data_IF_985569726450
#
_entry.id   IF_985569726450
#
_cell.length_a   1.000
_cell.length_b   1.000
_cell.length_c   1.000
_cell.angle_alpha   90.00
_cell.angle_beta   90.00
_cell.angle_gamma   90.00
#
_symmetry.space_group_name_H-M   'P 1'
#
loop_
_entity.id
_entity.type
_entity.pdbx_description
1 polymer ?
#
# COMPACT_ATOMS: atom_id res chain seq x y z
N UNK A 1 13.85 21.35 8.56
CA UNK A 1 12.27 21.25 7.74
C UNK A 1 11.50 21.55 7.76
N UNK A 2 10.88 22.55 7.01
CA UNK A 2 9.56 22.99 6.96
C UNK A 2 8.61 21.96 7.15
N UNK A 3 8.49 21.56 8.21
CA UNK A 3 6.45 20.74 8.58
C UNK A 3 5.62 21.53 8.06
N UNK A 4 4.61 20.70 7.22
CA UNK A 4 3.13 21.20 6.55
C UNK A 4 2.48 21.15 7.66
N UNK A 5 2.66 21.18 9.24
CA UNK A 5 1.75 20.92 10.46
C UNK A 5 1.81 22.40 10.74
N UNK A 6 -0.17 22.74 10.67
CA UNK A 6 -0.49 23.58 11.67
C UNK A 6 -0.19 23.95 12.73
N UNK A 7 0.40 24.32 13.61
CA UNK A 7 1.04 24.14 14.97
C UNK A 7 -0.24 24.14 15.82
N UNK A 8 -1.52 24.53 15.77
CA UNK A 8 -1.99 24.57 17.07
C UNK A 8 -3.72 23.19 16.71
N UNK A 9 -3.15 22.68 15.51
CA UNK A 9 -4.46 21.89 15.60
C UNK A 9 -3.81 19.98 15.55
N UNK A 10 -4.60 18.90 15.69
CA UNK A 10 -4.81 17.82 16.00
C UNK A 10 -4.46 17.34 17.19
N UNK A 11 -5.00 15.95 17.56
CA UNK A 11 -4.64 15.23 18.90
C UNK A 11 -3.26 14.54 18.66
N UNK A 12 -1.94 15.48 18.36
CA UNK A 12 -0.84 14.26 18.66
C UNK A 12 -0.10 14.84 19.72
N UNK A 13 0.72 14.27 20.06
CA UNK A 13 1.55 14.68 20.95
C UNK A 13 2.57 15.07 20.78
N UNK A 14 3.19 16.41 20.69
CA UNK A 14 4.08 16.60 19.98
C UNK A 14 5.46 17.27 20.98
N UNK A 15 5.27 16.50 22.45
CA UNK A 15 6.61 16.52 22.84
C UNK A 15 7.35 14.92 22.61
N UNK A 16 6.95 13.77 21.66
CA UNK A 16 7.21 12.90 21.96
C UNK A 16 7.48 12.97 20.07
N UNK A 17 8.48 12.80 19.72
CA UNK A 17 9.20 12.52 18.37
C UNK A 17 9.26 11.06 18.04
N UNK A 18 8.75 10.71 17.22
CA UNK A 18 8.67 9.28 16.46
C UNK A 18 9.44 9.08 15.62
N UNK A 19 10.48 8.20 15.15
CA UNK A 19 11.40 8.27 13.63
C UNK A 19 10.73 7.02 13.19
N UNK A 20 10.67 7.33 12.03
CA UNK A 20 10.15 5.84 11.24
C UNK A 20 10.69 5.93 9.59
N UNK A 21 10.58 4.89 9.33
CA UNK A 21 11.30 4.90 7.18
C UNK A 21 10.08 4.75 6.83
N UNK A 22 10.33 5.36 5.64
CA UNK A 22 9.77 5.51 4.14
C UNK A 22 10.48 5.02 3.02
N UNK A 23 10.26 4.23 1.95
CA UNK A 23 10.81 3.81 0.84
C UNK A 23 12.30 3.74 1.35
N UNK A 24 13.03 3.59 2.34
CA UNK A 24 14.68 3.46 2.70
C UNK A 24 15.07 5.10 3.10
N UNK A 25 14.33 5.59 3.32
CA UNK A 25 14.61 7.34 4.09
C UNK A 25 13.94 7.51 5.57
N UNK A 26 14.44 8.30 6.16
CA UNK A 26 14.43 8.05 7.27
C UNK A 26 13.63 9.52 7.70
N UNK A 27 12.36 9.72 8.23
CA UNK A 27 11.69 10.70 8.29
C UNK A 27 11.15 11.22 10.09
N UNK A 28 10.39 12.05 10.71
CA UNK A 28 9.82 12.04 11.61
C UNK A 28 8.48 12.47 11.73
N UNK A 29 7.76 11.53 12.82
CA UNK A 29 6.57 12.60 13.22
C UNK A 29 6.23 12.33 14.79
N UNK A 30 4.72 12.14 14.83
CA UNK A 30 4.71 12.86 16.89
C UNK A 30 3.71 11.33 17.63
N UNK A 31 3.84 11.35 18.42
CA UNK A 31 2.79 10.45 18.96
C UNK A 31 1.41 10.29 18.54
N UNK A 32 0.61 9.83 18.09
CA UNK A 32 -1.09 9.71 17.77
C UNK A 32 -1.22 10.34 16.21
N UNK A 33 0.01 10.45 15.39
CA UNK A 33 -0.04 10.34 14.12
C UNK A 33 -0.13 9.32 13.35
N UNK A 34 -1.24 9.30 12.40
CA UNK A 34 -1.02 8.31 11.58
C UNK A 34 0.43 8.15 10.53
N UNK A 35 0.37 7.11 9.78
CA UNK A 35 1.63 6.70 8.74
C UNK A 35 1.58 7.74 8.03
N UNK A 36 0.01 8.13 7.50
CA UNK A 36 -0.57 8.99 6.26
C UNK A 36 -0.29 10.47 6.71
N UNK A 37 -0.50 10.98 7.81
CA UNK A 37 -0.42 12.44 8.91
C UNK A 37 1.16 12.75 8.82
N UNK A 38 1.95 11.56 8.98
CA UNK A 38 3.27 11.58 9.46
C UNK A 38 4.16 12.13 8.30
N UNK A 39 3.48 11.16 7.08
CA UNK A 39 4.02 11.57 5.62
C UNK A 39 4.00 13.03 5.06
N UNK A 40 2.52 13.19 5.29
CA UNK A 40 1.76 14.37 4.31
C UNK A 40 2.92 15.67 5.21
N UNK A 41 3.36 15.57 6.79
CA UNK A 41 3.62 16.39 7.23
C UNK A 41 5.22 16.43 7.22
N UNK A 42 5.79 15.55 6.42
CA UNK A 42 6.94 15.59 5.83
C UNK A 42 7.01 15.92 4.41
N UNK A 43 5.74 16.58 3.48
CA UNK A 43 6.14 16.98 2.28
C UNK A 43 5.62 15.24 1.22
N UNK A 44 5.66 14.54 2.07
CA UNK A 44 5.35 13.09 0.94
C UNK A 44 4.23 13.15 0.45
N UNK A 45 3.96 13.35 -0.52
CA UNK A 45 2.79 13.88 -1.22
C UNK A 45 2.07 12.34 -2.09
N UNK A 46 3.44 11.77 -2.68
CA UNK A 46 3.27 10.66 -3.47
C UNK A 46 3.36 9.63 -2.36
N UNK A 47 2.21 9.04 -2.31
CA UNK A 47 2.56 7.24 -1.57
C UNK A 47 1.97 6.02 -2.38
N UNK A 48 1.97 6.34 -3.39
CA UNK A 48 1.49 4.95 -4.52
C UNK A 48 1.28 5.24 -5.95
N UNK A 49 1.05 4.44 -6.64
CA UNK A 49 0.71 4.58 -7.95
C UNK A 49 0.07 3.99 -8.39
N UNK A 50 -1.52 4.18 -9.35
CA UNK A 50 -2.25 3.89 -10.01
C UNK A 50 -2.41 2.49 -10.77
N UNK A 51 -3.29 1.84 -10.94
CA UNK A 51 -3.41 0.34 -11.14
C UNK A 51 -2.94 0.07 -12.75
N UNK A 52 -3.45 0.90 -13.44
CA UNK A 52 -2.99 0.72 -14.81
C UNK A 52 -1.81 1.70 -15.86
N UNK A 53 -2.42 2.42 -15.44
CA UNK A 53 -1.74 3.94 -16.13
C UNK A 53 -0.57 4.28 -14.57
N UNK A 54 -0.05 3.76 -13.66
CA UNK A 54 1.00 4.18 -12.44
C UNK A 54 0.67 5.35 -12.52
N UNK A 55 0.25 6.54 -12.67
CA UNK A 55 -0.12 8.33 -12.28
C UNK A 55 0.11 8.09 -10.96
N UNK A 56 0.85 9.34 -10.16
CA UNK A 56 0.93 9.65 -9.00
C UNK A 56 -0.06 9.64 -8.20
N UNK A 57 -0.02 9.07 -7.15
CA UNK A 57 -1.23 8.76 -6.07
C UNK A 57 -0.98 9.35 -4.76
N UNK A 58 -1.51 10.67 -3.75
CA UNK A 58 -1.26 10.61 -2.71
C UNK A 58 -2.49 9.92 -1.69
N UNK A 59 -2.37 10.75 -0.52
CA UNK A 59 -4.05 10.82 0.19
C UNK A 59 -5.15 11.28 -0.04
N UNK A 60 -6.31 10.41 -0.05
CA UNK A 60 -7.26 11.17 -0.77
C UNK A 60 -8.39 11.31 0.39
N UNK A 61 -8.32 10.78 1.54
CA UNK A 61 -9.44 10.18 2.45
C UNK A 61 -8.21 10.25 4.01
N UNK A 62 -8.95 10.42 5.22
CA UNK A 62 -8.28 10.58 6.49
C UNK A 62 -8.72 9.03 7.09
N UNK A 63 -9.49 8.14 6.94
CA UNK A 63 -10.08 6.80 7.11
C UNK A 63 -9.90 5.55 6.83
N UNK A 64 -10.95 4.72 6.61
CA UNK A 64 -10.98 3.23 6.31
C UNK A 64 -11.31 3.15 4.91
N UNK A 65 -11.84 4.35 4.44
CA UNK A 65 -12.50 4.42 2.50
C UNK A 65 -11.41 4.70 2.44
N UNK A 66 -10.08 5.26 2.96
CA UNK A 66 -8.42 5.50 1.67
C UNK A 66 -8.62 4.50 0.88
N UNK A 67 -8.48 4.42 -0.81
CA UNK A 67 -7.91 3.75 -2.01
C UNK A 67 -6.77 4.22 -2.05
N UNK A 68 -6.30 5.22 -2.10
CA UNK A 68 -4.88 6.04 -2.68
C UNK A 68 -3.67 5.55 -1.92
N UNK A 69 -4.07 5.09 -0.38
CA UNK A 69 -2.25 5.17 0.30
C UNK A 69 -2.38 3.43 0.37
N UNK A 70 -2.36 2.61 -0.35
CA UNK A 70 -1.72 1.30 0.52
C UNK A 70 -0.87 0.85 0.26
N UNK A 71 -0.34 0.76 1.18
CA UNK A 71 1.55 0.54 1.84
C UNK A 71 1.37 -0.56 2.31
N UNK A 72 2.58 -1.11 2.13
CA UNK A 72 3.45 -2.41 2.71
C UNK A 72 4.60 -1.55 3.78
N UNK A 73 3.94 -2.13 5.07
CA UNK A 73 4.48 -2.27 6.47
C UNK A 73 5.41 -3.30 7.25
N UNK A 74 6.47 -2.63 7.54
CA UNK A 74 7.23 -3.97 8.32
C UNK A 74 8.13 -5.23 7.24
N UNK A 75 8.96 -6.06 7.27
CA UNK A 75 10.02 -6.56 6.67
C UNK A 75 10.05 -8.13 6.96
N UNK A 76 10.82 -9.12 5.86
CA UNK A 76 11.12 -10.17 6.08
C UNK A 76 9.74 -10.90 6.72
N UNK A 77 9.45 -11.58 7.84
CA UNK A 77 8.02 -12.96 8.08
C UNK A 77 6.93 -11.61 8.83
N UNK A 78 7.51 -10.45 9.19
CA UNK A 78 6.35 -9.39 9.58
C UNK A 78 6.14 -8.80 8.83
N UNK A 79 6.12 -8.54 7.12
CA UNK A 79 5.59 -7.80 6.35
C UNK A 79 4.15 -8.15 5.98
N UNK A 80 3.20 -7.10 6.16
CA UNK A 80 2.03 -6.70 5.97
C UNK A 80 1.96 -5.66 5.04
N UNK A 81 1.22 -6.39 3.93
CA UNK A 81 1.00 -5.25 2.57
C UNK A 81 -0.23 -5.18 3.03
N UNK A 82 -1.01 -4.15 1.64
CA UNK A 82 -2.48 -3.73 1.36
C UNK A 82 -2.84 -2.59 2.87
N UNK A 83 -1.84 -2.31 3.60
CA UNK A 83 -2.20 -1.93 5.00
C UNK A 83 -2.45 -0.42 4.44
N UNK A 84 -3.87 0.17 4.90
CA UNK A 84 -4.23 1.96 4.66
C UNK A 84 -3.23 2.83 5.20
N UNK A 85 -2.36 3.21 4.94
CA UNK A 85 -1.28 4.71 5.19
C UNK A 85 -1.89 5.27 6.52
N UNK A 86 -3.63 5.57 6.24
CA UNK A 86 -4.59 6.46 6.69
C UNK A 86 -5.08 5.89 8.09
N UNK A 87 -5.08 4.40 8.31
CA UNK A 87 -5.38 3.85 9.78
C UNK A 87 -4.00 3.34 10.21
N UNK A 88 -2.94 3.34 9.73
CA UNK A 88 -1.94 2.80 9.95
C UNK A 88 -1.43 3.92 11.45
N UNK A 89 -1.66 3.09 12.62
CA UNK A 89 -0.70 4.14 13.43
C UNK A 89 1.09 4.16 13.57
N UNK A 90 1.39 5.19 13.54
CA UNK A 90 2.67 5.88 13.56
C UNK A 90 3.50 5.32 15.21
N UNK A 91 4.60 4.61 15.02
CA UNK A 91 5.80 3.91 16.09
C UNK A 91 6.66 4.10 15.67
N UNK A 92 7.64 4.19 16.58
CA UNK A 92 8.78 4.09 16.75
C UNK A 92 9.92 3.09 16.01
N UNK A 93 10.64 3.25 14.92
CA UNK A 93 11.00 2.44 13.89
C UNK A 93 9.93 1.48 12.98
N UNK A 94 8.99 2.38 12.89
CA UNK A 94 7.73 1.84 11.78
C UNK A 94 9.11 1.66 10.49
N UNK A 95 8.94 0.93 9.73
CA UNK A 95 8.77 0.19 8.59
C UNK A 95 8.49 0.31 7.66
N UNK A 96 7.77 1.60 6.26
CA UNK A 96 6.92 1.42 5.39
C UNK A 96 7.42 1.82 4.27
N UNK A 97 6.77 1.13 2.75
CA UNK A 97 6.88 1.41 1.64
C UNK A 97 6.02 1.48 0.85
N UNK A 98 6.01 1.90 -0.53
CA UNK A 98 5.12 2.05 -1.79
C UNK A 98 5.27 0.53 -2.18
N UNK A 99 4.37 0.18 -2.87
CA UNK A 99 3.82 -1.56 -2.70
C UNK A 99 3.30 -1.78 -4.76
N UNK A 100 3.01 -0.67 -5.36
CA UNK A 100 3.06 -0.43 -6.82
C UNK A 100 3.98 0.02 -7.56
N UNK A 101 5.25 0.41 -7.50
CA UNK A 101 5.94 1.09 -8.03
C UNK A 101 7.22 0.46 -8.14
N UNK A 102 8.15 0.83 -9.15
CA UNK A 102 9.39 -0.02 -9.10
C UNK A 102 10.28 1.49 -9.84
N UNK A 103 11.51 1.67 -9.68
CA UNK A 103 11.79 1.09 -8.37
C UNK A 103 11.76 1.62 -7.10
N UNK A 104 11.08 2.69 -7.43
CA UNK A 104 10.21 3.88 -6.01
C UNK A 104 9.05 4.30 -6.24
N UNK A 105 8.25 4.89 -5.48
CA UNK A 105 6.94 5.29 -5.60
C UNK A 105 6.96 6.93 -6.81
N UNK A 106 8.23 7.63 -6.65
CA UNK A 106 8.74 8.48 -6.94
C UNK A 106 8.61 8.68 -8.81
N UNK A 107 10.09 7.46 -8.95
CA UNK A 107 10.72 7.34 -9.95
C UNK A 107 9.72 5.64 -10.31
N UNK A 108 8.99 5.40 -11.20
CA UNK A 108 8.36 4.23 -11.60
C UNK A 108 8.36 3.76 -12.92
N UNK A 109 8.97 3.27 -13.20
CA UNK A 109 9.30 2.39 -14.73
C UNK A 109 7.87 2.09 -15.48
N UNK A 110 6.76 1.95 -14.46
CA UNK A 110 5.50 1.30 -15.02
C UNK A 110 4.76 3.07 -15.45
N UNK A 111 5.14 3.82 -15.39
CA UNK A 111 4.59 5.25 -15.64
C UNK A 111 4.67 5.47 -17.33
N UNK A 112 5.42 4.29 -17.86
CA UNK A 112 5.20 4.32 -19.28
C UNK A 112 4.09 3.67 -19.44
N UNK A 113 3.33 3.01 -19.17
CA UNK A 113 1.53 2.82 -19.40
C UNK A 113 0.86 4.13 -19.65
N UNK A 114 1.00 5.38 -19.20
CA UNK A 114 0.61 6.55 -19.33
C UNK A 114 0.39 7.18 -20.27
N UNK A 115 1.56 6.94 -21.31
CA UNK A 115 1.90 7.17 -22.82
C UNK A 115 1.14 6.17 -23.88
N UNK A 116 1.00 5.00 -22.91
CA UNK A 116 0.62 3.68 -24.11
C UNK A 116 -0.71 3.77 -24.04
N UNK A 117 -1.70 4.78 -22.98
CA UNK A 117 -2.70 4.95 -22.71
C UNK A 117 -3.98 4.59 -23.82
N UNK A 118 -3.84 5.32 -24.98
CA UNK A 118 -4.75 4.66 -26.12
C UNK A 118 -4.64 3.26 -26.42
N UNK A 119 -3.97 2.67 -26.15
CA UNK A 119 -3.71 1.08 -26.45
C UNK A 119 -4.36 0.17 -25.42
N UNK A 120 -4.76 1.18 -24.12
CA UNK A 120 -5.41 0.26 -23.23
C UNK A 120 -6.99 0.77 -22.86
N UNK A 121 -7.39 -0.33 -23.35
CA UNK A 121 -8.93 0.71 -23.68
C UNK A 121 -9.54 -0.07 -22.46
N UNK A 122 -10.75 0.47 -21.78
CA UNK A 122 -11.48 -0.54 -20.94
C UNK A 122 -11.93 -2.08 -21.09
N UNK A 123 -11.24 -2.96 -20.30
CA UNK A 123 -11.73 -4.23 -20.39
C UNK A 123 -10.35 -4.89 -21.56
N UNK A 124 -9.53 -4.19 -21.40
CA UNK A 124 -8.61 -4.34 -22.10
C UNK A 124 -7.46 -6.15 -21.45
N UNK A 125 -7.82 -5.92 -20.26
CA UNK A 125 -7.02 -7.04 -19.22
C UNK A 125 -8.17 -8.32 -19.58
N UNK A 126 -9.37 -7.89 -19.42
CA UNK A 126 -10.35 -8.93 -19.40
C UNK A 126 -10.44 -9.59 -20.89
N UNK A 127 -10.21 -9.05 -22.05
CA UNK A 127 -10.46 -8.96 -23.05
C UNK A 127 -9.61 -9.76 -23.61
N UNK A 128 -8.27 -9.17 -23.53
CA UNK A 128 -7.01 -9.80 -24.26
C UNK A 128 -6.00 -11.39 -23.58
N UNK A 129 -6.71 -11.23 -22.03
CA UNK A 129 -5.70 -12.17 -20.98
C UNK A 129 -6.85 -13.22 -20.63
N UNK A 130 -8.17 -13.20 -20.79
CA UNK A 130 -9.06 -14.25 -20.38
C UNK A 130 -9.05 -15.53 -21.17
N UNK A 131 -8.57 -15.39 -22.26
CA UNK A 131 -8.90 -15.98 -23.15
C UNK A 131 -8.97 -16.13 -24.71
N UNK A 132 -7.69 -17.15 -25.40
CA UNK A 132 -8.24 -16.98 -26.90
C UNK A 132 -9.11 -18.26 -27.03
N UNK A 133 -10.44 -18.01 -27.57
CA UNK A 133 -11.10 -19.33 -28.20
C UNK A 133 -10.20 -19.61 -29.26
N UNK A 134 -9.56 -21.11 -29.74
CA UNK A 134 -10.58 -22.02 -29.27
C UNK A 134 -9.66 -22.69 -27.65
N UNK A 135 -9.09 -22.35 -27.22
CA UNK A 135 -7.90 -23.23 -26.08
C UNK A 135 -8.52 -23.70 -25.00
N UNK A 136 -9.64 -24.05 -24.90
CA UNK A 136 -10.31 -24.96 -23.40
C UNK A 136 -8.97 -26.04 -22.67
N UNK A 137 -8.02 -25.15 -23.29
CA UNK A 137 -7.07 -25.84 -21.91
C UNK A 137 -7.47 -26.01 -20.37
N UNK A 138 -8.38 -27.29 -20.56
CA UNK A 138 -8.45 -27.93 -19.48
C UNK A 138 -9.08 -27.30 -18.37
N UNK A 139 -10.64 -26.72 -18.26
CA UNK A 139 -11.05 -26.13 -17.05
C UNK A 139 -10.44 -24.76 -16.12
N UNK A 140 -10.30 -23.86 -17.71
CA UNK A 140 -10.42 -22.88 -17.30
C UNK A 140 -9.39 -22.17 -16.34
N UNK A 141 -8.27 -22.70 -16.23
CA UNK A 141 -7.66 -22.27 -15.31
C UNK A 141 -5.75 -21.42 -15.93
N UNK A 142 -5.41 -22.82 -17.19
CA UNK A 142 -4.15 -22.98 -17.31
C UNK A 142 -3.24 -21.14 -17.68
N UNK A 143 -4.27 -20.57 -19.07
CA UNK A 143 -3.13 -18.98 -19.52
C UNK A 143 -3.77 -18.28 -18.46
N UNK A 144 -4.77 -18.13 -18.57
CA UNK A 144 -5.17 -17.29 -16.97
C UNK A 144 -4.07 -16.90 -16.03
N UNK A 145 -4.05 -18.22 -15.58
CA UNK A 145 -3.01 -18.07 -14.56
C UNK A 145 -1.68 -17.87 -14.79
N UNK A 146 -1.14 -17.31 -15.58
CA UNK A 146 0.23 -17.53 -16.01
C UNK A 146 0.07 -15.76 -16.07
N UNK A 147 -1.05 -15.40 -16.80
CA UNK A 147 -1.18 -13.54 -16.90
C UNK A 147 -1.59 -13.07 -15.54
N UNK A 148 -2.09 -13.94 -14.75
CA UNK A 148 -2.87 -13.37 -13.82
C UNK A 148 -1.44 -13.22 -12.57
N UNK A 149 -0.42 -13.76 -12.74
CA UNK A 149 0.90 -13.20 -11.66
C UNK A 149 1.48 -12.07 -12.34
N UNK A 150 1.20 -11.59 -13.47
CA UNK A 150 2.14 -10.34 -14.04
C UNK A 150 1.20 -9.47 -14.06
N UNK A 151 -0.57 -9.20 -14.37
CA UNK A 151 -1.48 -8.65 -13.37
C UNK A 151 -1.44 -8.52 -12.47
N UNK A 152 -1.39 -9.20 -11.29
CA UNK A 152 -1.39 -8.95 -10.06
C UNK A 152 -0.27 -7.93 -9.60
N UNK A 153 1.06 -8.33 -10.34
CA UNK A 153 2.29 -7.43 -9.78
C UNK A 153 1.79 -6.21 -10.66
N UNK A 154 1.52 -6.29 -11.54
CA UNK A 154 1.05 -4.34 -12.29
C UNK A 154 -0.04 -3.64 -11.86
N UNK A 155 -0.74 -4.84 -11.21
CA UNK A 155 -1.89 -3.95 -10.03
C UNK A 155 -1.28 -3.16 -8.67
N UNK A 156 -0.38 -3.76 -8.54
CA UNK A 156 0.36 -3.44 -7.30
C UNK A 156 -0.11 -3.72 -5.94
N UNK A 157 -0.91 -4.96 -6.02
CA UNK A 157 -1.66 -5.69 -4.40
C UNK A 157 -0.30 -5.92 -4.06
N UNK A 158 -0.21 -5.82 -2.78
CA UNK A 158 1.16 -6.44 -1.92
C UNK A 158 1.46 -7.85 -1.95
N UNK A 159 2.46 -8.45 -1.52
CA UNK A 159 2.68 -9.98 -1.30
C UNK A 159 3.05 -9.68 -0.01
N UNK A 160 1.82 -10.85 0.72
CA UNK A 160 1.88 -11.58 2.28
C UNK A 160 3.57 -12.49 2.06
N UNK A 161 4.28 -12.20 3.57
CA UNK A 161 5.62 -13.10 3.67
C UNK A 161 4.97 -14.34 3.66
N UNK A 162 5.76 -14.97 2.97
CA UNK A 162 6.17 -16.63 3.01
C UNK A 162 6.78 -17.56 4.24
N UNK A 163 7.50 -15.89 5.04
CA UNK A 163 8.41 -16.90 6.40
C UNK A 163 7.37 -17.28 7.54
N UNK A 164 7.41 -18.42 7.96
CA UNK A 164 6.87 -18.90 9.48
C UNK A 164 6.51 -17.23 10.64
N UNK A 165 5.42 -16.99 11.00
CA UNK A 165 5.27 -15.94 11.79
C UNK A 165 5.55 -16.28 13.33
N UNK A 166 6.74 -15.10 13.22
CA UNK A 166 7.42 -15.34 14.28
C UNK A 166 6.90 -14.57 15.66
N UNK A 167 5.55 -14.37 15.73
CA UNK A 167 4.90 -14.14 17.30
C UNK A 167 3.86 -14.77 17.65
N UNK A 168 3.62 -15.15 18.84
CA UNK A 168 2.79 -16.06 19.87
C UNK A 168 1.67 -15.54 20.23
N UNK A 169 1.24 -15.90 19.42
CA UNK A 169 -0.53 -15.60 20.01
C UNK A 169 -1.12 -16.25 21.11
N UNK A 170 -1.85 -15.81 22.16
CA UNK A 170 -2.99 -16.06 23.00
C UNK A 170 -4.06 -16.35 22.43
N UNK A 171 -4.78 -17.81 22.82
CA UNK A 171 -6.09 -17.43 22.64
C UNK A 171 -6.85 -18.25 23.91
N UNK A 172 -7.62 -16.91 24.00
CA UNK A 172 -8.61 -17.06 25.50
C UNK A 172 -10.24 -16.79 25.21
N UNK A 173 -10.85 -17.82 25.51
CA UNK A 173 -12.39 -17.51 25.25
C UNK A 173 -12.75 -16.18 26.80
N UNK A 174 -13.24 -15.11 26.29
CA UNK A 174 -14.00 -13.94 27.01
C UNK A 174 -15.35 -14.04 27.24
N UNK A 175 -16.07 -13.40 27.97
CA UNK A 175 -17.50 -13.53 28.22
C UNK A 175 -17.82 -11.95 28.88
N UNK A 176 -18.92 -11.33 27.24
CA UNK A 176 -19.13 -10.39 27.77
C UNK A 176 -20.73 -10.41 27.76
N UNK A 177 -22.33 -9.44 28.30
CA UNK A 177 -23.43 -9.35 27.98
C UNK A 177 -23.68 -8.70 26.70
N UNK A 178 -22.63 -8.01 26.19
CA UNK A 178 -22.74 -7.22 25.03
C UNK A 178 -21.03 -6.51 24.25
N UNK A 179 -21.07 -7.28 23.09
CA UNK A 179 -20.19 -6.92 22.42
C UNK A 179 -20.28 -5.77 21.70
N UNK A 180 -19.43 -4.65 21.43
CA UNK A 180 -19.43 -3.55 20.51
C UNK A 180 -18.23 -3.62 19.61
#
# INVERSE_FOLDING_TARGET
>A
MTSQRKEHYGKINRDKVLGFTWDNKEYFGYEGDSLASALLANDVRIVGRSFKYHRPRGVMSCGVEESGALVTVGSGSRRDPNVRATTQELYSGLNASGQNAFPSVNFDFGGVNNYLSRFFAAGFYYKTFMGLPPFEWGKGTGIWMVFEKIIRKAAGMGKASREPDPDSYEHANDFCDVLV
#
